data_IF_955396982190
#
_entry.id   IF_955396982190
#
_cell.length_a   1.000
_cell.length_b   1.000
_cell.length_c   1.000
_cell.angle_alpha   90.00
_cell.angle_beta   90.00
_cell.angle_gamma   90.00
#
_symmetry.space_group_name_H-M   'P 1'
#
loop_
_entity.id
_entity.type
_entity.pdbx_description
1 polymer ?
#
# COMPACT_ATOMS: atom_id res chain seq x y z
N UNK A 1 -19.72 -7.81 47.16
CA UNK A 1 -19.01 -7.95 45.63
C UNK A 1 -18.20 -9.13 45.81
N UNK A 2 -18.71 -9.97 44.83
CA UNK A 2 -17.54 -11.31 44.74
C UNK A 2 -16.46 -10.71 44.00
N UNK A 3 -15.11 -10.98 44.40
CA UNK A 3 -13.69 -10.73 44.17
C UNK A 3 -13.28 -12.12 43.25
N UNK A 4 -13.05 -12.22 42.00
CA UNK A 4 -12.25 -13.42 41.59
C UNK A 4 -11.00 -13.04 41.92
N UNK A 5 -10.13 -13.89 42.33
CA UNK A 5 -8.79 -14.00 42.19
C UNK A 5 -7.95 -14.06 41.05
N UNK A 6 -6.98 -13.73 40.65
CA UNK A 6 -6.41 -13.69 39.18
C UNK A 6 -6.15 -15.08 38.57
N UNK A 7 -5.74 -16.37 39.75
CA UNK A 7 -5.39 -17.72 39.15
C UNK A 7 -7.19 -18.16 38.84
N UNK A 8 -8.45 -17.82 39.52
CA UNK A 8 -9.54 -17.75 39.08
C UNK A 8 -10.32 -17.83 38.16
N UNK A 9 -9.13 -16.75 37.03
CA UNK A 9 -9.67 -16.25 36.10
C UNK A 9 -9.50 -16.87 34.86
N UNK A 10 -10.47 -17.24 34.34
CA UNK A 10 -10.55 -18.07 32.33
C UNK A 10 -9.00 -17.60 31.87
N UNK A 11 -8.22 -18.75 31.42
CA UNK A 11 -6.91 -17.94 30.70
C UNK A 11 -7.66 -17.92 29.20
N UNK A 12 -6.63 -17.18 28.51
CA UNK A 12 -6.66 -16.85 27.00
C UNK A 12 -6.63 -17.77 26.05
N UNK A 13 -7.51 -17.54 24.76
CA UNK A 13 -7.17 -18.91 24.25
C UNK A 13 -5.77 -18.52 23.42
N UNK A 14 -4.92 -19.93 23.17
CA UNK A 14 -4.28 -19.97 22.28
C UNK A 14 -4.06 -20.14 21.08
N UNK A 15 -3.21 -19.36 19.98
CA UNK A 15 -2.94 -19.80 18.52
C UNK A 15 -1.92 -19.33 18.30
N UNK A 16 -0.64 -20.50 18.26
CA UNK A 16 0.48 -20.17 17.42
C UNK A 16 0.63 -19.58 16.09
N UNK A 17 1.79 -18.55 16.14
CA UNK A 17 1.74 -18.37 14.80
C UNK A 17 2.73 -18.62 14.16
N UNK A 18 2.14 -20.27 13.82
CA UNK A 18 2.67 -21.32 12.66
C UNK A 18 1.90 -21.88 12.04
N UNK A 19 1.55 -21.95 10.56
CA UNK A 19 0.27 -22.44 9.26
C UNK A 19 0.06 -23.83 9.95
N UNK A 20 1.38 -24.70 10.00
CA UNK A 20 0.40 -26.39 10.02
C UNK A 20 -0.01 -26.02 11.62
N UNK A 21 0.40 -25.71 12.95
CA UNK A 21 -0.28 -25.76 14.14
C UNK A 21 -1.55 -25.44 13.94
N UNK A 22 -2.02 -24.36 13.30
CA UNK A 22 -3.39 -23.56 12.27
C UNK A 22 -4.47 -24.48 12.31
N UNK A 23 -3.68 -25.62 11.64
CA UNK A 23 -3.83 -26.16 10.51
C UNK A 23 -4.63 -26.30 9.31
N UNK A 24 -3.30 -24.93 8.75
CA UNK A 24 -3.21 -24.44 7.50
C UNK A 24 -1.89 -24.92 6.44
N UNK A 25 -1.91 -25.16 5.11
CA UNK A 25 -1.17 -24.99 4.29
C UNK A 25 -1.27 -24.22 3.00
N UNK A 26 0.18 -24.16 2.31
CA UNK A 26 -0.06 -22.76 1.58
C UNK A 26 0.33 -24.07 0.29
N UNK A 27 -0.80 -24.22 -0.80
CA UNK A 27 -0.89 -25.08 -2.21
C UNK A 27 -0.13 -24.32 -2.86
N UNK A 28 0.46 -25.43 -4.44
CA UNK A 28 0.89 -24.80 -5.82
C UNK A 28 0.53 -23.73 -6.11
N UNK A 29 -0.61 -22.98 -5.95
CA UNK A 29 -1.52 -21.61 -6.56
C UNK A 29 -0.86 -20.58 -5.50
N UNK A 30 -0.37 -20.98 -4.02
CA UNK A 30 0.08 -19.85 -3.22
C UNK A 30 -0.99 -19.55 -2.39
N UNK A 31 -2.18 -20.26 -2.57
CA UNK A 31 -3.15 -20.31 -1.59
C UNK A 31 -3.18 -20.56 -0.48
N UNK A 32 -3.41 -20.01 0.85
CA UNK A 32 -3.73 -20.99 2.16
C UNK A 32 -4.97 -21.73 2.29
N UNK A 33 -4.80 -22.90 2.02
CA UNK A 33 -5.94 -23.94 2.36
C UNK A 33 -5.66 -24.67 3.71
N UNK A 34 -7.60 -25.41 4.25
CA UNK A 34 -7.06 -25.91 5.54
C UNK A 34 -6.36 -27.60 4.87
N UNK A 35 -5.55 -27.89 6.05
CA UNK A 35 -5.20 -29.05 6.04
C UNK A 35 -5.84 -30.48 5.91
N UNK A 36 -7.14 -30.36 6.59
CA UNK A 36 -8.60 -31.38 7.03
C UNK A 36 -9.27 -31.39 5.13
N UNK A 37 -9.11 -29.83 4.94
CA UNK A 37 -9.97 -30.27 3.81
C UNK A 37 -9.43 -28.64 2.53
N UNK A 38 -8.37 -29.38 1.83
CA UNK A 38 -7.68 -28.58 1.11
C UNK A 38 -8.84 -27.51 0.22
N UNK A 39 -9.73 -27.97 -0.06
CA UNK A 39 -10.76 -26.77 -0.88
C UNK A 39 -11.84 -25.70 -0.08
N UNK A 40 -11.25 -25.98 1.56
CA UNK A 40 -11.71 -24.84 2.52
C UNK A 40 -10.38 -23.49 2.66
N UNK A 41 -11.10 -22.27 2.70
CA UNK A 41 -10.27 -21.37 2.92
C UNK A 41 -10.02 -20.93 4.26
N UNK A 42 -9.42 -19.90 4.90
CA UNK A 42 -9.53 -19.59 6.04
C UNK A 42 -10.84 -19.09 6.66
N UNK A 43 -10.95 -19.93 7.97
CA UNK A 43 -12.38 -20.10 8.90
C UNK A 43 -11.75 -18.64 9.22
N UNK A 44 -12.33 -17.84 9.37
CA UNK A 44 -12.16 -16.30 10.90
C UNK A 44 -13.46 -17.11 11.77
N UNK A 45 -15.05 -17.15 11.89
CA UNK A 45 -15.65 -17.53 12.68
C UNK A 45 -15.61 -18.66 13.20
N UNK A 46 -14.56 -19.51 13.75
CA UNK A 46 -14.43 -20.35 14.85
C UNK A 46 -15.26 -20.43 16.18
N UNK A 47 -15.73 -19.34 16.77
CA UNK A 47 -16.08 -19.25 17.78
C UNK A 47 -16.91 -17.80 17.94
N UNK A 48 -18.07 -17.79 18.79
CA UNK A 48 -19.25 -17.55 19.17
C UNK A 48 -18.85 -15.98 20.00
N UNK A 49 -17.16 -15.97 20.52
CA UNK A 49 -16.81 -14.76 21.28
C UNK A 49 -15.78 -13.75 20.14
N UNK A 50 -15.78 -12.99 19.67
CA UNK A 50 -15.22 -12.13 18.36
C UNK A 50 -13.77 -11.95 18.99
N UNK A 51 -13.19 -12.12 20.13
CA UNK A 51 -11.84 -12.04 20.18
C UNK A 51 -11.01 -13.34 19.72
N UNK A 52 -11.78 -14.30 20.42
CA UNK A 52 -11.03 -15.52 19.86
C UNK A 52 -10.72 -15.68 18.88
N UNK A 53 -11.61 -15.04 17.37
CA UNK A 53 -12.12 -15.21 16.26
C UNK A 53 -10.95 -14.11 15.85
N UNK A 54 -10.50 -12.90 16.53
CA UNK A 54 -9.53 -12.05 16.28
C UNK A 54 -8.11 -12.31 16.65
N UNK A 55 -7.70 -13.08 17.81
CA UNK A 55 -6.78 -13.84 18.34
C UNK A 55 -5.87 -14.81 16.95
N UNK A 56 -7.48 -15.87 16.45
CA UNK A 56 -6.72 -16.79 15.57
C UNK A 56 -6.43 -16.28 14.14
N UNK A 57 -7.04 -14.76 14.00
CA UNK A 57 -6.89 -14.21 12.82
C UNK A 57 -5.70 -13.56 13.07
N UNK A 58 -5.10 -12.80 13.89
CA UNK A 58 -4.25 -12.16 13.99
C UNK A 58 -2.79 -13.14 14.11
N UNK A 59 -3.14 -14.77 14.54
CA UNK A 59 -1.76 -15.82 14.44
C UNK A 59 -1.87 -15.86 12.92
N UNK A 60 -2.79 -15.82 12.39
CA UNK A 60 -3.31 -16.26 10.69
C UNK A 60 -2.14 -14.97 10.01
N UNK A 61 -2.44 -13.68 10.52
CA UNK A 61 -1.72 -12.79 10.17
C UNK A 61 -0.29 -12.80 9.94
N UNK A 62 -0.11 -13.02 11.34
CA UNK A 62 1.98 -13.60 11.26
C UNK A 62 2.31 -14.31 11.07
N UNK A 63 1.33 -15.60 10.60
CA UNK A 63 2.12 -16.11 9.03
C UNK A 63 2.45 -15.48 7.82
N UNK A 64 0.94 -14.92 7.80
CA UNK A 64 1.09 -14.63 6.48
C UNK A 64 2.60 -13.28 6.32
N UNK A 65 3.00 -12.30 7.08
CA UNK A 65 3.85 -11.38 7.43
C UNK A 65 5.50 -12.13 7.58
N UNK A 66 5.20 -13.24 8.28
CA UNK A 66 6.90 -13.79 8.11
C UNK A 66 6.84 -14.42 6.77
N UNK A 67 5.92 -14.80 6.01
CA UNK A 67 6.45 -15.71 4.88
C UNK A 67 6.48 -14.30 3.64
N UNK A 68 5.72 -13.01 3.93
CA UNK A 68 5.73 -12.00 2.67
C UNK A 68 6.84 -11.49 2.81
N UNK A 69 7.55 -11.21 4.10
CA UNK A 69 9.24 -10.71 4.49
C UNK A 69 10.11 -11.46 4.30
N UNK A 70 9.89 -12.81 4.12
CA UNK A 70 10.73 -13.30 3.73
C UNK A 70 11.20 -13.46 1.64
N UNK A 71 9.82 -13.59 1.41
CA UNK A 71 10.01 -13.48 -0.10
C UNK A 71 10.60 -12.08 -0.94
N UNK A 72 10.43 -10.38 0.27
CA UNK A 72 10.55 -9.96 -0.53
C UNK A 72 12.07 -9.03 -0.11
N UNK A 73 12.61 -10.24 1.15
CA UNK A 73 14.24 -10.09 1.37
C UNK A 73 14.53 -10.62 0.51
N UNK A 74 14.05 -11.99 -0.32
CA UNK A 74 14.74 -13.01 -1.26
C UNK A 74 14.60 -12.09 -2.70
N UNK A 75 13.89 -10.96 -2.96
CA UNK A 75 13.98 -10.16 -3.91
C UNK A 75 14.98 -8.65 -3.63
N UNK A 76 16.17 -8.67 -2.40
CA UNK A 76 17.32 -7.81 -2.35
C UNK A 76 16.47 -6.68 -1.29
N UNK A 77 15.40 -6.89 -1.03
CA UNK A 77 14.92 -5.83 -0.08
C UNK A 77 15.19 -5.91 1.54
N UNK A 78 15.95 -4.70 2.19
CA UNK A 78 16.34 -4.90 3.43
C UNK A 78 15.61 -3.97 4.61
N UNK A 79 15.91 -4.01 5.41
CA UNK A 79 15.19 -3.32 6.63
C UNK A 79 16.37 -2.35 7.06
N UNK A 80 15.06 -1.24 6.89
CA UNK A 80 15.61 0.45 7.68
C UNK A 80 15.03 0.41 8.64
N UNK A 81 15.07 1.15 9.76
CA UNK A 81 14.46 1.55 10.93
C UNK A 81 14.14 3.30 10.93
N UNK A 82 13.18 3.62 11.25
CA UNK A 82 13.02 5.05 11.21
C UNK A 82 12.32 5.67 12.77
N UNK A 83 13.02 6.31 13.23
CA UNK A 83 13.83 7.33 12.58
C UNK A 83 15.12 6.34 12.59
N UNK A 84 15.96 6.97 11.56
CA UNK A 84 17.68 6.20 11.10
C UNK A 84 18.52 6.41 12.50
N UNK A 85 18.28 7.09 13.34
CA UNK A 85 19.08 7.48 14.82
C UNK A 85 18.45 6.22 15.73
N UNK A 86 17.29 5.76 15.42
CA UNK A 86 17.25 4.51 16.10
C UNK A 86 17.54 3.38 16.28
N UNK A 87 18.09 3.15 17.25
CA UNK A 87 18.92 1.15 17.55
C UNK A 87 17.94 0.23 17.60
N UNK A 88 18.06 -0.99 17.02
CA UNK A 88 17.62 -2.64 17.17
C UNK A 88 16.12 -2.12 18.45
N UNK A 89 17.16 -1.81 19.50
CA UNK A 89 16.13 -2.41 20.92
C UNK A 89 14.73 -0.96 20.94
N UNK A 90 15.08 0.15 20.60
CA UNK A 90 14.46 1.26 20.98
C UNK A 90 13.24 1.67 20.02
N UNK A 91 12.50 2.40 20.20
CA UNK A 91 11.28 2.60 19.50
C UNK A 91 11.27 3.01 17.75
N UNK A 92 10.92 2.18 16.78
CA UNK A 92 11.16 2.23 15.79
C UNK A 92 9.84 1.33 14.69
N UNK A 93 9.80 1.99 13.72
CA UNK A 93 8.92 1.80 12.46
C UNK A 93 10.15 1.05 11.29
N UNK A 94 9.69 -0.11 11.04
CA UNK A 94 10.52 -0.71 9.88
C UNK A 94 10.04 -0.25 8.89
N UNK A 95 11.12 -0.24 7.50
CA UNK A 95 10.15 0.16 6.31
C UNK A 95 11.27 -0.95 5.59
N UNK A 96 11.03 -1.29 4.20
CA UNK A 96 11.43 -2.02 3.12
C UNK A 96 12.45 -1.09 2.14
N UNK A 97 13.40 -1.13 1.82
CA UNK A 97 14.56 -0.47 0.84
C UNK A 97 15.53 -1.82 -0.27
N UNK A 98 15.24 -1.52 -1.48
CA UNK A 98 16.05 -2.88 -2.04
C UNK A 98 17.14 -1.91 -1.68
N UNK A 99 18.10 -3.01 -1.95
CA UNK A 99 19.57 -2.61 -2.09
C UNK A 99 20.12 -1.90 -3.12
N UNK A 100 19.68 -1.31 -4.39
CA UNK A 100 20.37 -0.68 -4.94
C UNK A 100 19.64 1.41 -4.84
N UNK A 101 19.36 1.23 -3.48
CA UNK A 101 18.79 2.28 -3.35
C UNK A 101 19.32 3.66 -3.69
N UNK A 102 21.00 3.76 -3.54
CA UNK A 102 21.83 4.68 -3.37
C UNK A 102 22.58 5.08 -4.77
N UNK A 103 21.94 3.71 -5.92
CA UNK A 103 22.68 3.91 -6.95
C UNK A 103 21.63 3.98 -8.25
N UNK A 104 20.11 3.28 -7.78
CA UNK A 104 19.43 3.78 -8.70
C UNK A 104 19.00 5.44 -9.29
N UNK A 105 18.24 5.04 -10.88
CA UNK A 105 18.01 6.44 -10.88
C UNK A 105 16.73 6.86 -10.96
N UNK A 106 15.34 5.46 -10.53
CA UNK A 106 14.48 5.73 -10.36
C UNK A 106 14.11 5.08 -9.14
N UNK A 107 13.15 5.63 -8.32
CA UNK A 107 12.61 5.38 -6.78
C UNK A 107 11.32 5.31 -6.79
N UNK A 108 10.59 3.66 -7.07
CA UNK A 108 9.28 3.79 -6.63
C UNK A 108 9.48 3.71 -5.05
N UNK A 109 8.46 4.92 -4.69
CA UNK A 109 7.82 4.75 -3.51
C UNK A 109 6.28 4.84 -2.98
N UNK A 110 6.34 3.34 -2.18
CA UNK A 110 4.74 2.87 -2.02
C UNK A 110 4.72 3.26 -0.25
N UNK A 111 3.63 4.23 -0.36
CA UNK A 111 2.94 4.85 1.04
C UNK A 111 1.39 4.32 1.02
N UNK A 112 1.76 2.57 2.02
CA UNK A 112 0.12 2.04 2.38
C UNK A 112 -0.70 2.72 3.12
N UNK A 113 -1.87 1.69 3.19
CA UNK A 113 -3.10 2.12 4.35
C UNK A 113 -1.97 1.59 5.58
N UNK A 114 -2.85 2.85 6.26
CA UNK A 114 -2.95 2.74 7.96
C UNK A 114 -3.05 1.65 8.74
N UNK A 115 -4.14 0.66 8.38
CA UNK A 115 -4.83 -0.60 8.56
C UNK A 115 -4.20 -1.70 8.23
N UNK A 116 -3.23 -1.80 7.56
CA UNK A 116 -2.35 -3.22 6.70
C UNK A 116 -0.98 -2.65 7.40
N UNK A 117 -0.38 -4.60 7.58
CA UNK A 117 1.34 -4.33 7.62
C UNK A 117 1.71 -4.30 6.42
N UNK A 118 3.31 -3.79 6.87
CA UNK A 118 4.28 -3.75 5.66
C UNK A 118 4.76 -4.46 5.31
N UNK A 119 4.12 -4.48 3.26
CA UNK A 119 3.67 -5.53 2.18
C UNK A 119 2.59 -5.99 2.15
N UNK A 120 1.64 -5.55 3.21
CA UNK A 120 0.38 -6.45 2.59
C UNK A 120 -0.71 -5.08 2.19
N UNK A 121 -1.26 -5.86 0.91
CA UNK A 121 -1.97 -4.63 0.18
C UNK A 121 -3.52 -5.29 1.09
N UNK A 122 -4.10 -6.51 0.67
CA UNK A 122 -5.16 -6.93 1.53
C UNK A 122 -5.15 -8.18 2.00
N UNK A 123 -5.34 -8.38 3.40
CA UNK A 123 -5.79 -10.35 3.85
C UNK A 123 -6.50 -10.59 3.11
N UNK A 124 -7.82 -10.42 2.56
CA UNK A 124 -8.99 -10.40 2.21
C UNK A 124 -8.26 -11.04 0.39
N UNK A 125 -7.54 -10.10 -0.45
CA UNK A 125 -7.28 -10.51 -1.47
C UNK A 125 -5.77 -11.80 -1.22
N UNK A 126 -5.24 -12.14 -0.01
CA UNK A 126 -4.26 -12.79 0.27
C UNK A 126 -5.51 -14.34 0.23
N UNK A 127 -6.30 -14.25 1.22
CA UNK A 127 -7.75 -15.61 1.48
C UNK A 127 -8.25 -15.76 0.17
N UNK A 128 -8.58 -15.21 -0.94
CA UNK A 128 -9.04 -15.35 -1.95
C UNK A 128 -8.24 -16.42 -3.29
N UNK A 129 -7.37 -15.19 -3.48
CA UNK A 129 -6.36 -14.90 -4.93
C UNK A 129 -4.95 -15.53 -4.66
N UNK A 130 -4.78 -15.68 -3.06
CA UNK A 130 -3.18 -15.90 -2.77
C UNK A 130 -2.11 -15.02 -2.13
N UNK A 131 -1.51 -15.52 -1.70
CA UNK A 131 -0.01 -14.46 -0.59
C UNK A 131 0.63 -13.40 -1.81
N UNK A 132 0.69 -13.83 -2.69
CA UNK A 132 1.63 -12.80 -3.82
C UNK A 132 0.67 -11.92 -4.67
N UNK A 133 -0.94 -12.32 -4.29
CA UNK A 133 -1.75 -11.34 -5.13
C UNK A 133 -2.26 -10.63 -4.03
N UNK A 134 -2.46 -10.51 -2.94
CA UNK A 134 -2.59 -9.92 -2.06
C UNK A 134 -1.65 -8.75 -1.11
N UNK A 135 -0.47 -9.49 -1.33
CA UNK A 135 0.88 -8.71 -1.46
C UNK A 135 1.98 -8.12 -1.90
N UNK A 136 2.60 -7.22 -1.55
CA UNK A 136 3.84 -6.19 -2.39
C UNK A 136 4.70 -7.16 -3.07
N UNK A 137 4.65 -8.75 -3.10
CA UNK A 137 5.64 -9.49 -3.41
C UNK A 137 5.65 -9.60 -4.96
N UNK A 138 4.35 -9.42 -5.98
CA UNK A 138 4.53 -9.63 -7.44
C UNK A 138 4.82 -7.74 -7.44
N UNK A 139 4.39 -7.01 -7.00
CA UNK A 139 4.81 -5.55 -7.71
C UNK A 139 6.19 -5.23 -6.82
N UNK A 140 6.81 -5.71 -6.24
CA UNK A 140 8.31 -5.56 -6.15
C UNK A 140 9.06 -6.77 -7.31
N UNK A 141 8.54 -8.03 -7.24
CA UNK A 141 8.97 -8.32 -8.48
C UNK A 141 9.10 -7.71 -9.81
N UNK A 142 8.39 -7.23 -10.17
CA UNK A 142 7.95 -6.75 -11.57
C UNK A 142 8.77 -5.25 -11.55
N UNK A 143 8.65 -4.14 -10.45
CA UNK A 143 9.56 -2.96 -10.23
C UNK A 143 11.63 -3.61 -10.44
N UNK A 144 11.53 -4.59 -9.46
CA UNK A 144 13.03 -5.02 -9.64
C UNK A 144 13.59 -5.37 -10.49
N UNK A 145 12.96 -6.24 -11.10
CA UNK A 145 13.08 -7.55 -12.36
C UNK A 145 12.00 -7.13 -13.36
N UNK A 146 11.50 -5.92 -14.13
CA UNK A 146 10.72 -5.95 -15.23
C UNK A 146 11.27 -7.24 -16.40
N UNK A 147 9.92 -7.73 -16.66
CA UNK A 147 10.34 -8.63 -17.66
C UNK A 147 10.60 -8.13 -18.50
N UNK A 148 11.77 -8.32 -19.72
CA UNK A 148 12.33 -8.05 -20.76
C UNK A 148 11.72 -8.60 -21.80
N UNK A 149 10.53 -8.03 -22.51
CA UNK A 149 10.21 -9.06 -23.62
C UNK A 149 11.25 -9.05 -24.81
N UNK A 150 12.06 -9.34 -24.43
CA UNK A 150 13.05 -10.28 -25.67
C UNK A 150 12.24 -11.23 -26.22
N UNK A 151 11.79 -11.37 -27.87
CA UNK A 151 11.27 -11.78 -28.64
C UNK A 151 12.86 -12.06 -29.12
N UNK A 152 12.96 -13.86 -28.90
CA UNK A 152 13.76 -14.61 -29.66
C UNK A 152 15.62 -14.16 -29.90
N UNK A 153 16.24 -14.01 -29.16
CA UNK A 153 17.70 -14.42 -29.78
C UNK A 153 18.43 -15.01 -28.35
N UNK A 154 18.82 -16.42 -28.31
CA UNK A 154 19.55 -17.03 -27.08
C UNK A 154 21.14 -16.19 -27.09
N UNK A 155 21.11 -15.76 -26.09
CA UNK A 155 22.68 -14.90 -25.38
C UNK A 155 22.41 -15.20 -23.90
N UNK A 156 22.66 -15.72 -23.22
CA UNK A 156 22.62 -15.88 -21.93
C UNK A 156 23.60 -14.43 -21.47
N UNK A 157 22.89 -13.32 -21.36
CA UNK A 157 23.25 -12.11 -20.41
C UNK A 157 21.81 -12.44 -19.34
N UNK A 158 23.21 -12.02 -18.31
CA UNK A 158 22.67 -11.70 -16.78
C UNK A 158 21.72 -10.97 -16.96
N UNK A 159 20.78 -11.37 -15.71
CA UNK A 159 19.59 -10.55 -15.77
C UNK A 159 19.73 -8.98 -15.49
N UNK A 160 19.39 -8.05 -16.11
CA UNK A 160 19.58 -6.75 -16.49
C UNK A 160 18.90 -6.58 -15.05
N UNK A 161 19.82 -6.50 -14.32
CA UNK A 161 19.55 -5.37 -12.82
C UNK A 161 18.22 -4.21 -13.21
N UNK A 162 17.23 -3.63 -12.98
CA UNK A 162 16.75 -2.87 -12.90
C UNK A 162 17.30 -1.08 -12.42
N UNK A 163 17.27 -0.50 -12.64
CA UNK A 163 18.39 1.01 -12.74
C UNK A 163 16.76 1.34 -11.76
N UNK A 164 15.67 0.81 -11.02
CA UNK A 164 14.59 1.18 -10.34
C UNK A 164 14.87 0.63 -9.01
N UNK A 165 14.64 1.70 -8.01
CA UNK A 165 14.66 1.25 -6.35
C UNK A 165 13.30 1.01 -5.83
N UNK A 166 12.73 -0.16 -5.00
CA UNK A 166 11.72 0.18 -4.26
C UNK A 166 11.66 0.77 -2.87
N UNK A 167 11.02 1.41 -2.72
CA UNK A 167 10.88 1.81 -1.04
C UNK A 167 9.29 1.70 -0.68
N UNK A 168 9.05 0.49 0.54
CA UNK A 168 7.98 0.33 0.73
C UNK A 168 7.79 1.09 2.73
N UNK A 169 7.15 2.03 2.56
CA UNK A 169 6.91 2.63 3.80
C UNK A 169 5.70 2.01 5.00
N UNK A 170 5.90 2.23 6.07
CA UNK A 170 5.36 1.29 6.93
C UNK A 170 4.10 2.58 7.50
N UNK A 171 3.03 2.35 6.94
CA UNK A 171 2.29 3.42 7.60
C UNK A 171 1.19 3.04 8.80
N UNK A 172 1.48 1.75 8.63
CA UNK A 172 0.23 0.90 9.93
C UNK A 172 0.59 0.40 10.80
N UNK A 173 1.86 0.20 11.28
CA UNK A 173 2.81 -0.25 12.43
C UNK A 173 3.47 0.70 13.00
N UNK A 174 2.13 1.58 13.83
CA UNK A 174 2.99 3.08 14.46
C UNK A 174 3.14 2.81 15.92
N UNK A 175 2.51 1.86 16.44
CA UNK A 175 2.11 1.88 17.69
C UNK A 175 3.57 0.29 18.59
N UNK A 176 4.39 1.27 18.93
CA UNK A 176 5.22 0.57 19.52
C UNK A 176 5.01 -0.04 20.76
N UNK A 177 4.94 -1.55 20.83
CA UNK A 177 5.20 -2.76 21.78
C UNK A 177 6.55 -2.50 22.84
N UNK A 178 6.71 -2.27 23.91
CA UNK A 178 7.63 -2.12 25.10
C UNK A 178 8.36 -3.74 25.28
N UNK A 179 7.20 -4.84 25.16
CA UNK A 179 7.76 -5.80 25.97
C UNK A 179 7.88 -6.71 24.87
N UNK A 180 7.43 -6.95 23.96
CA UNK A 180 7.64 -7.35 22.72
C UNK A 180 8.77 -6.59 21.08
N UNK A 181 9.68 -5.19 21.90
CA UNK A 181 10.21 -4.68 21.33
C UNK A 181 10.21 -4.37 20.00
N UNK A 182 8.66 -4.33 19.18
CA UNK A 182 8.36 -4.40 17.93
C UNK A 182 7.32 -3.33 17.79
N UNK A 183 6.64 -2.58 16.55
CA UNK A 183 5.73 -2.38 16.18
C UNK A 183 4.59 -2.77 15.65
N UNK A 184 3.49 -2.22 15.94
CA UNK A 184 2.10 -3.27 15.77
C UNK A 184 1.45 -2.10 15.16
N UNK A 185 0.32 -3.03 14.29
CA UNK A 185 -0.89 -2.05 13.96
C UNK A 185 -1.98 -2.43 15.22
N UNK A 186 -3.03 -1.53 14.94
CA UNK A 186 -3.74 -1.81 15.59
C UNK A 186 -4.59 -2.73 16.36
N UNK A 187 -5.03 -3.38 14.76
CA UNK A 187 -5.82 -4.55 14.89
C UNK A 187 -4.64 -6.18 15.72
N UNK A 188 -3.44 -5.88 15.41
CA UNK A 188 -2.37 -6.32 16.01
C UNK A 188 -2.57 -5.68 17.45
N UNK A 189 -2.77 -4.72 17.89
CA UNK A 189 -2.33 -4.43 19.65
C UNK A 189 -3.51 -4.69 19.99
N UNK A 190 -4.84 -4.70 19.77
CA UNK A 190 -6.45 -5.27 19.90
C UNK A 190 -6.31 -6.83 20.17
N UNK A 191 -5.51 -7.31 19.54
CA UNK A 191 -5.90 -8.85 19.11
C UNK A 191 -4.68 -9.93 20.15
N UNK A 192 -3.53 -8.78 20.59
CA UNK A 192 -2.19 -9.33 21.75
C UNK A 192 -2.65 -10.03 22.51
N UNK A 193 -2.10 -11.19 22.76
CA UNK A 193 -2.07 -12.00 24.46
C UNK A 193 -2.26 -10.92 25.44
N UNK A 194 -3.28 -11.49 26.06
CA UNK A 194 -3.84 -10.78 27.73
C UNK A 194 -3.81 -11.93 28.93
N UNK A 195 -3.19 -11.31 29.95
CA UNK A 195 -3.32 -12.24 31.54
C UNK A 195 -4.38 -13.85 31.61
N UNK A 196 -5.29 -13.25 30.83
CA UNK A 196 -6.81 -13.85 30.80
C UNK A 196 -7.64 -13.29 30.38
N UNK A 197 -8.71 -14.13 29.61
CA UNK A 197 -9.75 -14.08 29.07
C UNK A 197 -10.87 -12.92 28.69
N UNK A 198 -11.26 -12.14 30.17
CA UNK A 198 -11.27 -11.28 30.79
C UNK A 198 -10.75 -9.92 31.09
N UNK A 199 -9.36 -9.90 31.09
CA UNK A 199 -8.97 -8.75 31.20
C UNK A 199 -9.15 -7.57 29.84
N UNK A 200 -8.70 -6.58 30.10
CA UNK A 200 -9.16 -5.49 28.85
C UNK A 200 -7.88 -5.75 28.40
N UNK A 201 -7.87 -4.80 27.06
CA UNK A 201 -7.26 -4.99 25.89
C UNK A 201 -5.95 -4.06 26.50
N UNK A 202 -4.30 -3.97 26.43
CA UNK A 202 -3.12 -2.86 26.77
C UNK A 202 -3.46 -1.71 26.69
N UNK A 203 -3.28 -1.18 27.73
CA UNK A 203 -3.36 0.29 27.72
C UNK A 203 -2.14 0.83 27.30
N UNK A 204 -2.54 1.57 25.58
CA UNK A 204 -1.76 2.98 25.68
C UNK A 204 -1.19 4.27 25.74
N UNK A 205 0.06 4.10 25.93
CA UNK A 205 0.59 5.52 27.06
C UNK A 205 1.38 6.00 25.93
N UNK A 206 2.56 6.98 26.37
CA UNK A 206 2.91 7.81 25.63
C UNK A 206 4.18 7.19 24.84
N UNK A 207 4.61 5.86 26.01
CA UNK A 207 5.70 4.76 25.39
C UNK A 207 5.71 4.10 24.71
N UNK A 208 4.37 3.82 23.89
CA UNK A 208 3.78 3.36 22.65
C UNK A 208 4.08 4.07 21.83
N UNK A 209 4.58 5.92 21.84
CA UNK A 209 4.57 6.18 20.34
C UNK A 209 5.72 6.27 19.81
N UNK A 210 6.59 5.97 18.79
CA UNK A 210 7.65 5.93 17.78
C UNK A 210 7.96 7.40 17.47
N UNK A 211 9.09 7.99 17.87
CA UNK A 211 9.81 9.27 17.76
C UNK A 211 9.48 9.72 16.39
N UNK A 212 8.81 11.04 15.89
CA UNK A 212 8.65 11.86 14.43
C UNK A 212 7.46 10.63 13.53
N UNK A 213 7.29 9.12 14.38
CA UNK A 213 6.56 8.40 13.20
C UNK A 213 4.98 7.94 14.34
N UNK A 214 4.41 8.77 14.71
CA UNK A 214 3.46 8.64 16.15
C UNK A 214 2.24 8.58 15.31
N UNK A 215 1.59 8.53 14.11
CA UNK A 215 0.74 8.79 13.08
C UNK A 215 1.25 8.71 12.00
N UNK A 216 0.16 8.39 10.16
CA UNK A 216 0.89 7.66 9.41
C UNK A 216 1.25 9.04 8.38
N UNK A 217 0.68 10.13 9.21
CA UNK A 217 0.88 11.41 8.79
C UNK A 217 2.29 12.01 8.82
N UNK A 218 3.13 11.76 10.06
CA UNK A 218 4.33 11.92 10.75
C UNK A 218 4.97 10.80 9.54
N UNK A 219 4.81 9.41 9.89
CA UNK A 219 6.04 8.62 8.82
C UNK A 219 5.61 8.87 7.47
N UNK A 220 4.51 9.69 7.03
CA UNK A 220 5.36 9.97 5.47
C UNK A 220 5.75 11.07 5.06
N UNK A 221 5.93 11.80 6.34
CA UNK A 221 6.91 12.79 6.09
C UNK A 221 8.19 12.57 6.21
N UNK A 222 8.72 11.93 7.62
CA UNK A 222 9.97 11.16 8.00
C UNK A 222 10.41 10.22 6.76
N UNK A 223 9.99 9.63 6.16
CA UNK A 223 10.34 9.08 5.40
C UNK A 223 11.05 10.07 3.60
N UNK A 224 9.69 10.83 3.14
CA UNK A 224 10.09 12.19 2.70
C UNK A 224 11.72 12.73 3.11
N UNK A 225 11.43 12.94 4.53
CA UNK A 225 13.07 13.73 5.06
C UNK A 225 14.44 12.83 5.71
N UNK A 226 14.07 11.55 6.30
CA UNK A 226 14.72 10.95 6.07
C UNK A 226 15.61 9.95 5.17
N UNK A 227 14.63 9.76 4.39
CA UNK A 227 14.86 8.71 3.39
C UNK A 227 14.93 9.63 1.66
N UNK A 228 14.07 9.96 1.36
CA UNK A 228 14.02 10.48 -0.06
C UNK A 228 14.91 11.95 -0.11
N UNK A 229 15.22 12.61 0.61
CA UNK A 229 15.39 13.81 0.87
C UNK A 229 17.25 13.61 1.39
N UNK A 230 17.91 12.39 1.62
CA UNK A 230 19.46 12.10 1.67
C UNK A 230 19.97 11.72 0.69
N UNK A 231 20.07 12.91 -0.24
CA UNK A 231 20.49 12.81 -1.88
C UNK A 231 22.55 12.61 -1.35
N UNK A 232 22.48 11.69 -1.88
CA UNK A 232 24.16 11.77 -1.97
C UNK A 232 24.83 10.09 -1.07
N UNK A 233 24.01 10.06 0.15
CA UNK A 233 23.81 9.08 1.01
C UNK A 233 23.18 7.78 0.51
N UNK A 234 21.83 8.09 1.14
CA UNK A 234 20.89 6.87 0.65
C UNK A 234 20.35 6.89 -0.48
N UNK A 235 20.13 8.33 -0.82
CA UNK A 235 19.84 8.24 -2.48
C UNK A 235 20.45 9.28 -3.48
N UNK A 236 20.58 8.66 -4.61
CA UNK A 236 20.71 8.74 -5.82
C UNK A 236 20.85 10.58 -6.10
N UNK A 237 21.94 11.55 -6.43
CA UNK A 237 21.32 12.80 -6.01
C UNK A 237 20.29 13.25 -7.37
N UNK A 238 20.35 12.88 -8.18
CA UNK A 238 19.90 12.98 -9.45
C UNK A 238 17.84 12.22 -9.30
N UNK A 239 18.04 11.18 -8.59
CA UNK A 239 16.80 10.13 -8.36
C UNK A 239 15.84 10.69 -8.80
N UNK A 240 14.83 10.30 -10.08
CA UNK A 240 13.35 10.36 -10.08
C UNK A 240 12.65 9.79 -8.81
N UNK A 241 11.75 10.21 -8.52
CA UNK A 241 10.83 9.48 -7.81
C UNK A 241 9.31 9.39 -8.12
N UNK A 242 9.00 8.46 -8.01
CA UNK A 242 7.40 7.75 -8.82
C UNK A 242 6.68 7.57 -7.33
N UNK A 243 5.60 7.76 -7.02
CA UNK A 243 5.07 7.78 -5.71
C UNK A 243 3.60 7.00 -5.62
N UNK A 244 3.58 6.27 -5.03
CA UNK A 244 2.31 5.35 -5.25
C UNK A 244 1.68 5.56 -3.53
N UNK A 245 0.18 6.18 -3.59
CA UNK A 245 -0.05 6.60 -2.19
C UNK A 245 -1.28 5.79 -2.00
N UNK A 246 -1.46 4.89 -1.30
CA UNK A 246 -3.02 3.80 -0.92
C UNK A 246 -3.42 4.64 0.01
N UNK A 247 -4.80 5.15 0.04
CA UNK A 247 -5.72 6.12 0.70
C UNK A 247 -5.37 6.99 1.33
N UNK A 248 -5.26 7.11 2.67
CA UNK A 248 -4.51 8.02 3.73
C UNK A 248 -3.10 8.32 3.60
N UNK A 249 -2.32 7.12 3.31
CA UNK A 249 -0.91 7.11 2.82
C UNK A 249 -0.74 7.94 1.48
N UNK A 250 -1.75 7.82 0.16
CA UNK A 250 -1.90 8.50 -0.53
C UNK A 250 -1.91 10.17 -0.31
N UNK A 251 -3.26 10.68 0.46
CA UNK A 251 -3.48 11.82 1.80
C UNK A 251 -2.28 12.32 1.98
N UNK A 252 -1.55 11.94 2.80
CA UNK A 252 -0.16 11.90 3.20
C UNK A 252 0.96 12.57 2.25
N UNK A 253 0.98 11.99 0.97
CA UNK A 253 1.97 12.37 0.71
C UNK A 253 1.26 13.06 -0.50
N UNK A 254 0.28 13.36 -0.87
CA UNK A 254 0.09 14.74 -1.54
C UNK A 254 0.11 16.11 -0.59
N UNK A 255 -0.04 15.90 0.93
CA UNK A 255 -0.30 17.04 1.87
C UNK A 255 1.29 17.05 2.42
N UNK A 256 1.99 16.61 2.01
CA UNK A 256 3.96 16.62 2.31
C UNK A 256 4.20 17.45 1.03
N UNK A 257 4.34 16.87 -0.10
CA UNK A 257 4.29 17.42 -1.79
C UNK A 257 3.74 19.17 -1.75
N UNK A 258 2.43 19.15 -1.23
CA UNK A 258 2.05 20.13 -1.59
C UNK A 258 2.42 21.55 -0.84
N UNK A 259 2.84 21.27 0.55
CA UNK A 259 3.61 21.90 1.55
C UNK A 259 5.31 22.19 0.82
N UNK A 260 5.99 21.13 0.90
CA UNK A 260 7.11 21.50 0.59
C UNK A 260 7.33 21.17 -1.67
N UNK A 261 6.47 21.41 -2.19
CA UNK A 261 6.47 21.33 -3.51
C UNK A 261 7.68 21.98 -4.33
N UNK A 262 8.49 23.28 -3.89
CA UNK A 262 9.60 23.65 -4.58
C UNK A 262 11.17 22.79 -4.15
N UNK A 263 10.78 22.20 -2.73
CA UNK A 263 12.16 21.55 -2.81
C UNK A 263 11.77 20.20 -3.49
N UNK A 264 10.71 19.42 -4.16
CA UNK A 264 10.68 18.03 -4.74
C UNK A 264 9.92 17.98 -5.79
N UNK A 265 10.33 18.84 -6.37
CA UNK A 265 8.90 19.48 -8.03
C UNK A 265 10.27 18.99 -9.26
N UNK A 266 11.82 19.30 -8.55
CA UNK A 266 12.74 18.82 -9.35
C UNK A 266 13.05 17.26 -9.48
N UNK A 267 12.09 16.19 -8.50
CA UNK A 267 12.23 15.26 -8.21
C UNK A 267 11.22 14.07 -8.41
N UNK A 268 10.18 14.63 -8.40
CA UNK A 268 8.82 14.16 -8.47
C UNK A 268 8.60 13.68 -10.00
N UNK A 269 8.08 12.29 -10.25
CA UNK A 269 8.06 12.20 -11.43
C UNK A 269 6.55 12.01 -12.16
N UNK A 270 6.25 11.19 -11.45
CA UNK A 270 4.63 10.70 -11.66
C UNK A 270 4.16 10.53 -9.94
N UNK A 271 2.74 9.99 -9.87
CA UNK A 271 2.13 9.69 -8.65
C UNK A 271 1.14 9.05 -9.24
N UNK A 272 0.85 7.68 -8.78
CA UNK A 272 -0.40 6.97 -8.50
C UNK A 272 -1.42 6.73 -7.13
N UNK A 273 -2.70 6.94 -6.94
CA UNK A 273 -3.26 6.99 -5.73
C UNK A 273 -4.34 5.77 -6.03
N UNK A 274 -4.51 5.08 -4.72
CA UNK A 274 -5.17 4.02 -4.99
C UNK A 274 -6.33 4.63 -3.76
N UNK A 275 -7.98 4.75 -4.37
CA UNK A 275 -9.08 5.44 -3.26
C UNK A 275 -8.22 6.99 -2.60
N UNK A 276 -8.11 7.77 -3.41
CA UNK A 276 -7.71 9.24 -3.08
C UNK A 276 -8.23 9.59 -2.12
N UNK A 277 -8.21 10.29 -0.81
CA UNK A 277 -8.54 10.78 0.17
C UNK A 277 -8.08 12.70 0.04
N UNK A 278 -7.31 12.29 -0.88
CA UNK A 278 -7.26 14.41 -0.97
C UNK A 278 -8.54 15.19 -1.69
N UNK A 279 -8.18 16.43 -1.20
CA UNK A 279 -9.06 16.87 -2.24
C UNK A 279 -8.92 18.26 -2.84
N UNK A 280 -9.21 18.75 -3.63
CA UNK A 280 -8.59 20.52 -4.61
C UNK A 280 -8.93 21.29 -3.54
N UNK A 281 -9.82 21.45 -3.00
CA UNK A 281 -10.40 22.42 -1.99
C UNK A 281 -9.41 22.68 -0.90
N UNK A 282 -8.44 21.46 -0.64
CA UNK A 282 -8.03 21.73 0.93
C UNK A 282 -6.52 21.18 0.56
N UNK A 283 -5.95 20.19 0.15
CA UNK A 283 -4.46 19.34 -0.04
C UNK A 283 -3.85 20.42 -1.39
N UNK A 284 -4.69 21.08 -2.61
CA UNK A 284 -4.18 21.39 -3.72
C UNK A 284 -5.17 22.75 -3.85
N UNK A 285 -5.69 23.39 -3.05
CA UNK A 285 -5.83 24.92 -2.47
C UNK A 285 -5.20 25.75 -3.80
N UNK A 286 -5.03 26.42 -4.62
CA UNK A 286 -4.47 27.20 -4.88
C UNK A 286 -4.35 28.17 -4.38
N UNK A 287 -3.30 29.06 -3.53
CA UNK A 287 -2.86 30.11 -3.02
C UNK A 287 -1.78 31.08 -3.43
N UNK A 288 -1.18 30.79 -4.15
CA UNK A 288 -0.18 31.55 -4.54
C UNK A 288 0.56 30.15 -6.12
N UNK A 289 1.67 30.68 -6.55
CA UNK A 289 1.96 30.28 -7.80
C UNK A 289 2.65 28.89 -7.82
N UNK A 290 3.02 29.14 -6.55
CA UNK A 290 4.22 27.22 -6.49
C UNK A 290 2.76 26.11 -6.19
N UNK A 291 1.64 26.54 -5.35
CA UNK A 291 0.70 25.99 -5.53
C UNK A 291 -0.16 25.30 -6.47
N UNK A 292 -0.31 26.46 -7.50
CA UNK A 292 -0.81 26.30 -9.14
C UNK A 292 -0.22 25.37 -9.47
N UNK A 293 1.21 25.39 -9.35
CA UNK A 293 2.52 24.15 -10.24
C UNK A 293 1.87 22.74 -9.77
N UNK A 294 1.68 23.26 -8.72
CA UNK A 294 1.36 21.31 -7.65
C UNK A 294 -0.11 20.80 -8.52
N UNK A 295 -0.96 21.84 -8.49
CA UNK A 295 -1.86 21.39 -8.86
C UNK A 295 -1.75 20.95 -10.11
N UNK A 296 -1.46 22.03 -11.21
CA UNK A 296 -0.90 21.47 -12.94
C UNK A 296 -0.53 19.97 -12.88
N UNK A 297 0.52 20.01 -11.94
CA UNK A 297 1.53 18.53 -11.92
C UNK A 297 1.02 17.10 -12.00
N UNK A 298 -0.12 17.29 -10.47
CA UNK A 298 -1.03 16.55 -9.91
C UNK A 298 -2.25 16.63 -11.09
N UNK A 299 -2.60 17.86 -11.91
CA UNK A 299 -3.36 17.44 -12.99
C UNK A 299 -2.86 16.69 -14.34
N UNK A 300 -1.63 16.48 -14.79
CA UNK A 300 -0.83 15.77 -16.02
C UNK A 300 -0.25 15.02 -15.42
N UNK A 301 -0.04 14.55 -14.40
CA UNK A 301 1.01 13.55 -13.70
C UNK A 301 0.73 12.75 -12.66
N UNK A 302 -0.28 12.63 -12.28
CA UNK A 302 -0.87 12.06 -11.28
C UNK A 302 -2.46 10.85 -11.93
N UNK A 303 -2.85 10.09 -11.79
CA UNK A 303 -3.60 8.97 -11.92
C UNK A 303 -4.09 8.42 -10.71
N UNK A 304 -5.63 8.44 -10.76
CA UNK A 304 -6.19 7.75 -9.25
C UNK A 304 -7.31 6.76 -9.58
N UNK A 305 -6.52 5.79 -9.11
CA UNK A 305 -7.61 4.12 -9.62
C UNK A 305 -8.64 4.05 -7.96
N UNK A 306 -10.07 3.88 -8.35
CA UNK A 306 -11.19 4.17 -7.43
C UNK A 306 -11.50 2.69 -7.77
N UNK A 307 -12.98 2.38 -6.85
CA UNK A 307 -13.88 1.22 -6.81
C UNK A 307 -14.46 2.07 -8.43
N UNK A 308 -15.03 0.85 -9.22
CA UNK A 308 -16.37 0.78 -10.29
C UNK A 308 -16.41 -0.48 -10.52
N UNK A 309 -17.61 -0.20 -10.95
CA UNK A 309 -18.24 -1.52 -11.83
C UNK A 309 -17.97 -1.22 -13.03
N UNK A 310 -17.05 -0.67 -13.93
CA UNK A 310 -16.78 -0.48 -14.93
C UNK A 310 -15.56 -1.32 -15.35
N UNK A 311 -15.05 -1.66 -16.21
CA UNK A 311 -13.92 -2.49 -16.60
C UNK A 311 -12.78 -2.17 -16.13
N UNK A 312 -11.51 -2.54 -16.01
CA UNK A 312 -10.79 -2.07 -15.50
C UNK A 312 -9.77 -1.27 -16.12
N UNK A 313 -9.27 0.09 -15.82
CA UNK A 313 -8.74 1.34 -16.79
C UNK A 313 -9.48 1.93 -17.28
N UNK A 314 -10.82 2.16 -17.41
CA UNK A 314 -11.96 3.26 -17.67
C UNK A 314 -12.17 4.22 -17.28
N UNK A 315 -12.02 5.66 -18.03
CA UNK A 315 -12.33 6.75 -17.17
C UNK A 315 -13.15 6.41 -15.95
N UNK A 316 -13.34 7.36 -14.86
CA UNK A 316 -14.62 7.28 -14.11
C UNK A 316 -14.58 8.69 -13.50
N UNK A 317 -15.71 9.26 -12.80
CA UNK A 317 -15.82 10.49 -12.06
C UNK A 317 -14.96 10.33 -10.97
N UNK A 318 -14.38 11.29 -10.83
CA UNK A 318 -13.59 11.76 -9.83
C UNK A 318 -12.00 12.96 -9.91
N UNK A 319 -12.03 13.45 -11.21
CA UNK A 319 -11.02 14.47 -11.58
C UNK A 319 -11.40 15.64 -11.09
N UNK A 320 -12.50 16.08 -10.67
CA UNK A 320 -12.81 17.45 -10.41
C UNK A 320 -12.66 17.67 -8.65
N UNK A 321 -12.57 16.60 -7.96
CA UNK A 321 -12.71 15.89 -6.86
C UNK A 321 -10.96 15.97 -6.34
N UNK A 322 -9.91 15.16 -6.97
CA UNK A 322 -8.98 14.64 -6.87
C UNK A 322 -8.00 15.81 -7.51
N UNK A 323 -8.48 16.47 -8.61
CA UNK A 323 -7.44 17.16 -9.50
C UNK A 323 -6.82 16.18 -10.43
N UNK A 324 -7.06 15.14 -10.55
CA UNK A 324 -6.30 14.19 -11.09
C UNK A 324 -7.13 13.31 -12.28
N UNK A 325 -7.27 12.31 -13.46
CA UNK A 325 -7.74 11.73 -14.16
C UNK A 325 -8.07 10.34 -12.55
N UNK A 326 -9.36 9.90 -13.14
CA UNK A 326 -9.81 8.48 -12.20
C UNK A 326 -10.25 7.45 -13.19
N UNK A 327 -9.64 6.23 -12.69
CA UNK A 327 -9.79 5.29 -13.70
C UNK A 327 -10.29 4.05 -12.37
N UNK A 328 -11.48 3.35 -13.31
CA UNK A 328 -11.48 1.90 -12.61
C UNK A 328 -10.52 1.42 -12.07
N UNK A 329 -10.51 0.17 -10.96
CA UNK A 329 -9.38 -0.37 -10.45
C UNK A 329 -9.96 -1.73 -11.32
N UNK A 330 -11.04 -1.83 -11.48
CA UNK A 330 -11.68 -3.23 -11.76
C UNK A 330 -12.19 -3.76 -10.08
N UNK A 331 -12.57 -3.11 -9.09
CA UNK A 331 -12.16 -3.86 -7.66
C UNK A 331 -13.72 -2.89 -7.65
N UNK A 332 -14.85 -3.99 -6.87
CA UNK A 332 -16.56 -3.46 -7.03
C UNK A 332 -16.65 -2.87 -5.79
N UNK A 333 -15.72 -3.09 -4.31
CA UNK A 333 -16.61 -3.55 -3.31
C UNK A 333 -15.85 -3.19 -1.97
N UNK A 334 -14.22 -3.87 -2.60
CA UNK A 334 -13.05 -3.37 -1.15
C UNK A 334 -11.94 -2.40 -1.49
N UNK A 335 -11.84 -1.37 -0.87
CA UNK A 335 -10.79 -0.49 -0.82
C UNK A 335 -9.33 -1.48 -1.31
N UNK A 336 -9.29 -1.59 -0.18
CA UNK A 336 -8.02 -2.97 0.32
C UNK A 336 -7.65 -3.14 -0.83
N UNK A 337 -8.52 -3.61 -2.06
CA UNK A 337 -8.60 -4.76 -3.06
C UNK A 337 -7.78 -4.32 -4.24
N UNK A 338 -8.36 -2.60 -4.32
CA UNK A 338 -7.86 -1.76 -5.34
C UNK A 338 -6.48 -1.87 -6.05
N UNK A 339 -5.74 -2.21 -4.77
CA UNK A 339 -3.93 -2.60 -4.95
C UNK A 339 -3.67 -3.44 -5.75
N UNK A 340 -4.37 -4.84 -5.44
CA UNK A 340 -4.20 -6.32 -5.96
C UNK A 340 -4.84 -6.57 -7.16
N UNK A 341 -5.90 -5.36 -7.38
CA UNK A 341 -6.28 -5.30 -8.99
C UNK A 341 -5.74 -4.39 -10.16
N UNK A 342 -5.45 -3.63 -9.43
CA UNK A 342 -4.94 -2.48 -10.38
C UNK A 342 -3.24 -2.28 -10.56
N UNK A 343 -2.48 -2.96 -9.21
CA UNK A 343 -1.09 -2.53 -9.69
C UNK A 343 -0.37 -2.39 -11.12
N UNK A 344 -0.73 -3.57 -11.98
CA UNK A 344 -0.08 -3.68 -13.11
C UNK A 344 -0.45 -2.45 -14.20
N UNK A 345 -1.69 -1.97 -13.88
CA UNK A 345 -2.24 -0.80 -15.07
C UNK A 345 -1.64 0.53 -14.30
N UNK A 346 -1.22 0.52 -12.91
CA UNK A 346 -0.65 1.84 -12.59
C UNK A 346 1.09 1.19 -12.41
N UNK A 347 1.93 0.36 -12.87
CA UNK A 347 3.31 0.26 -13.00
C UNK A 347 3.66 1.14 -14.58
N UNK A 348 2.36 0.02 -15.28
CA UNK A 348 2.78 1.02 -16.79
C UNK A 348 2.23 2.04 -16.74
N UNK A 349 1.68 2.59 -16.31
CA UNK A 349 1.69 4.47 -16.19
C UNK A 349 3.01 4.77 -16.24
N UNK A 350 3.65 4.61 -14.97
CA UNK A 350 4.55 5.21 -14.13
C UNK A 350 6.03 4.51 -14.81
N UNK A 351 5.94 3.57 -15.35
CA UNK A 351 6.73 3.29 -16.47
C UNK A 351 7.20 4.45 -17.85
N UNK A 352 5.57 4.76 -18.52
CA UNK A 352 5.31 5.82 -19.74
C UNK A 352 5.92 6.96 -19.20
N UNK A 353 5.03 7.19 -17.64
CA UNK A 353 5.61 8.85 -17.25
C UNK A 353 7.06 8.89 -17.32
N UNK A 354 8.24 7.80 -16.82
CA UNK A 354 9.51 8.03 -16.61
C UNK A 354 9.58 7.94 -17.82
N UNK A 355 9.67 7.28 -18.91
CA UNK A 355 10.57 7.26 -20.09
C UNK A 355 10.26 8.51 -20.54
N UNK A 356 8.98 9.28 -20.95
CA UNK A 356 8.94 10.69 -21.20
C UNK A 356 8.90 11.53 -20.15
N UNK A 357 9.55 12.52 -19.82
CA UNK A 357 9.32 13.23 -18.95
C UNK A 357 8.65 15.00 -19.58
N UNK A 358 8.37 14.96 -20.37
CA UNK A 358 7.21 15.82 -21.17
C UNK A 358 5.77 15.15 -21.58
N UNK A 359 5.62 13.98 -21.41
CA UNK A 359 4.20 13.48 -21.21
C UNK A 359 3.80 14.18 -20.31
N UNK A 360 2.12 15.10 -20.89
CA UNK A 360 1.70 15.42 -19.83
C UNK A 360 -0.17 14.54 -20.23
N UNK A 361 -0.38 13.97 -19.31
CA UNK A 361 -2.29 13.54 -19.67
C UNK A 361 -3.02 14.67 -19.20
N UNK A 362 -3.92 14.72 -20.81
CA UNK A 362 -4.79 16.05 -20.85
C UNK A 362 -5.84 15.78 -19.75
N UNK A 363 -6.10 16.74 -18.97
CA UNK A 363 -7.27 16.30 -18.21
C UNK A 363 -8.75 15.86 -18.93
N UNK A 364 -9.48 14.87 -18.66
CA UNK A 364 -10.29 14.04 -19.52
C UNK A 364 -11.69 14.51 -18.68
N UNK A 365 -12.49 14.92 -19.71
CA UNK A 365 -14.27 15.70 -19.32
C UNK A 365 -15.06 14.05 -19.80
N UNK A 366 -15.69 13.72 -19.09
CA UNK A 366 -16.57 12.42 -19.33
C UNK A 366 -17.76 13.40 -19.46
N UNK A 367 -18.35 12.87 -20.71
CA UNK A 367 -19.70 13.72 -20.93
C UNK A 367 -20.56 12.68 -20.86
N UNK A 368 -21.79 13.11 -20.32
CA UNK A 368 -22.69 12.11 -20.11
C UNK A 368 -23.74 12.44 -21.26
N UNK A 369 -24.12 11.43 -22.26
CA UNK A 369 -24.81 11.15 -23.52
C UNK A 369 -25.73 11.35 -22.81
N UNK A 370 -27.07 11.99 -22.77
CA UNK A 370 -28.46 11.95 -22.25
C UNK A 370 -29.01 11.06 -23.44
N UNK A 371 -30.10 9.99 -23.46
CA UNK A 371 -30.38 9.18 -24.40
C UNK A 371 -31.63 9.98 -25.02
N UNK A 372 -30.96 11.36 -24.66
CA UNK A 372 -32.59 11.97 -25.28
C UNK A 372 -31.51 12.87 -26.72
N UNK A 373 -30.56 12.24 -27.10
CA UNK A 373 -29.51 13.11 -28.19
C UNK A 373 -29.20 11.77 -28.89
N UNK A 374 -29.92 10.42 -29.05
CA UNK A 374 -30.25 9.25 -29.79
C UNK A 374 -31.13 9.37 -30.95
N UNK A 375 -32.11 10.37 -30.84
CA UNK A 375 -33.12 10.38 -31.66
C UNK A 375 -33.30 11.64 -33.03
N UNK A 376 -32.06 12.06 -33.35
CA UNK A 376 -32.24 12.69 -34.46
C UNK A 376 -31.25 12.33 -35.57
N UNK A 377 -31.09 11.05 -35.62
CA UNK A 377 -30.92 10.36 -36.74
C UNK A 377 -31.35 8.96 -37.08
N UNK A 378 -33.25 9.40 -37.81
CA UNK A 378 -33.80 8.82 -38.46
C UNK A 378 -34.49 9.81 -39.64
N UNK A 379 -34.02 9.06 -41.09
CA UNK A 379 -34.88 9.43 -42.24
C UNK A 379 -35.81 10.22 -42.38
N UNK A 380 -35.42 11.35 -43.15
CA UNK A 380 -35.99 12.42 -44.39
C UNK A 380 -35.68 11.66 -45.47
N UNK A 381 -36.32 10.38 -45.79
CA UNK A 381 -36.68 9.58 -46.94
C UNK A 381 -38.04 9.98 -47.10
N UNK A 382 -38.87 10.72 -47.83
CA UNK A 382 -39.91 10.65 -48.88
C UNK A 382 -41.34 10.23 -48.56
N UNK A 383 -41.91 11.29 -48.42
CA UNK A 383 -43.28 11.50 -49.73
C UNK A 383 -44.40 11.72 -49.08
N UNK A 384 -44.21 13.34 -49.70
CA UNK A 384 -45.71 13.63 -50.96
C UNK A 384 -45.42 14.39 -52.25
#
# INVERSE_FOLDING_TARGET
MFVYRREDLPPENEFPADLEKLGYFINENDQIRKIVDPKENFQYKINKNSRVNEMQREAMSECIRKIVASRLRELNLTTLRLPLTSKVNEAHVPILVSSNLSTASRIVVVFGEPVQDLGIWAYRSIGADGINAGSAVSFAKAVLHPETNEDGTNTECAPKHSDTALVLANTGQLIWHCGARRPMTLPTWLAYPRPSAVDPPLMMTHRNKIPGNGCWEDHVSCVFDEILADRGRLVRHDAKINVVGIAEGGQGAIRHLSLKWEDWRGYISAIVLTNPLHSIDVELAVKDEISGSFLAFVSSRCRAYVISDEPRGYLVPGARRHGCNCYSSGEMQHVECIMPRAWKHMLEWLNLAHADSTMYETQLRLREMNDSDSETLSSDESNE
#
